data_IF_896198040316
#
_entry.id   IF_896198040316
#
_cell.length_a   1.000
_cell.length_b   1.000
_cell.length_c   1.000
_cell.angle_alpha   90.00
_cell.angle_beta   90.00
_cell.angle_gamma   90.00
#
_symmetry.space_group_name_H-M   'P 1'
#
loop_
_entity.id
_entity.type
_entity.pdbx_description
1 polymer ?
#
# COMPACT_ATOMS: atom_id res chain seq x y z
N UNK A 1 -28.05 -19.96 -15.87
CA UNK A 1 -28.41 -20.54 -15.35
C UNK A 1 -28.62 -19.47 -13.69
N UNK A 2 -29.55 -18.95 -13.97
CA UNK A 2 -29.92 -17.76 -12.75
C UNK A 2 -31.16 -17.92 -12.18
N UNK A 3 -31.82 -19.23 -11.98
CA UNK A 3 -32.70 -19.44 -11.80
C UNK A 3 -32.77 -20.31 -9.59
N UNK A 4 -31.18 -19.95 -9.73
CA UNK A 4 -31.37 -20.07 -8.48
C UNK A 4 -31.40 -19.29 -7.41
N UNK A 5 -31.54 -18.27 -7.20
CA UNK A 5 -31.05 -17.07 -6.99
C UNK A 5 -33.08 -16.17 -6.77
N UNK A 6 -34.26 -16.54 -7.42
CA UNK A 6 -35.24 -16.21 -7.77
C UNK A 6 -36.44 -16.08 -6.54
N UNK A 7 -36.17 -16.74 -5.30
CA UNK A 7 -36.51 -16.78 -4.24
C UNK A 7 -35.81 -15.75 -3.31
N UNK A 8 -36.25 -14.48 -3.40
CA UNK A 8 -36.02 -13.85 -2.41
C UNK A 8 -36.54 -13.96 -1.07
N UNK A 9 -35.53 -14.18 0.19
CA UNK A 9 -36.54 -13.94 1.25
C UNK A 9 -37.53 -13.17 1.63
N UNK A 10 -38.90 -13.38 1.41
CA UNK A 10 -39.29 -12.64 1.86
C UNK A 10 -39.88 -13.00 3.24
N UNK A 11 -39.66 -12.33 4.08
CA UNK A 11 -40.15 -12.16 5.29
C UNK A 11 -41.31 -10.99 5.80
N UNK A 12 -42.76 -11.34 5.04
CA UNK A 12 -43.89 -10.33 5.52
C UNK A 12 -44.99 -11.34 6.67
N UNK A 13 -44.52 -10.94 7.83
CA UNK A 13 -46.02 -11.23 8.64
C UNK A 13 -46.81 -10.47 8.28
N UNK A 14 -47.30 -10.94 6.64
CA UNK A 14 -48.76 -10.19 6.74
C UNK A 14 -50.07 -11.27 7.07
N UNK A 15 -50.83 -10.94 8.66
CA UNK A 15 -51.75 -11.59 8.96
C UNK A 15 -52.78 -11.40 7.70
N UNK A 16 -53.60 -12.06 7.25
CA UNK A 16 -54.87 -11.46 6.15
C UNK A 16 -56.20 -10.73 7.44
N UNK A 17 -55.53 -10.23 8.05
CA UNK A 17 -57.07 -8.97 8.62
C UNK A 17 -56.25 -8.26 9.32
N UNK A 18 -56.09 -6.55 8.55
CA UNK A 18 -56.01 -5.33 9.55
C UNK A 18 -56.39 -5.17 10.90
N UNK A 19 -56.04 -5.74 12.39
CA UNK A 19 -56.39 -4.98 13.54
C UNK A 19 -55.25 -5.86 14.04
N UNK A 20 -54.30 -5.76 14.91
CA UNK A 20 -53.22 -5.89 15.51
C UNK A 20 -53.67 -5.33 16.92
N UNK A 21 -55.01 -6.01 17.91
CA UNK A 21 -55.28 -5.09 19.37
C UNK A 21 -53.69 -5.83 19.81
N UNK A 22 -52.41 -5.24 20.18
CA UNK A 22 -51.59 -6.01 21.16
C UNK A 22 -51.82 -4.94 22.55
N UNK A 23 -52.56 -6.02 23.29
CA UNK A 23 -52.52 -5.19 24.45
C UNK A 23 -51.27 -4.38 24.54
N UNK A 24 -51.32 -3.13 25.22
CA UNK A 24 -50.41 -2.50 25.16
C UNK A 24 -48.65 -3.17 26.39
N UNK A 25 -49.03 -4.14 27.11
CA UNK A 25 -47.54 -5.03 27.50
C UNK A 25 -47.35 -5.99 26.44
N UNK A 26 -47.75 -6.22 25.37
CA UNK A 26 -47.62 -7.40 24.36
C UNK A 26 -46.79 -6.35 23.34
N UNK A 27 -47.25 -5.38 23.20
CA UNK A 27 -46.63 -4.19 22.39
C UNK A 27 -45.38 -3.75 22.74
N UNK A 28 -45.36 -3.61 23.78
CA UNK A 28 -43.92 -2.96 24.65
C UNK A 28 -42.85 -4.15 24.50
N UNK A 29 -43.24 -5.64 24.47
CA UNK A 29 -42.35 -6.20 24.53
C UNK A 29 -42.41 -6.73 23.03
N UNK A 30 -43.16 -7.03 22.11
CA UNK A 30 -42.95 -7.13 20.69
C UNK A 30 -41.84 -5.81 20.04
N UNK A 31 -42.14 -4.75 20.53
CA UNK A 31 -41.09 -3.50 20.18
C UNK A 31 -39.86 -3.57 20.94
N UNK A 32 -39.44 -4.17 21.92
CA UNK A 32 -38.20 -4.61 22.65
C UNK A 32 -37.48 -6.04 22.30
N UNK A 33 -38.51 -7.00 21.82
CA UNK A 33 -38.09 -8.01 20.92
C UNK A 33 -37.73 -7.76 19.65
N UNK A 34 -38.51 -6.55 18.49
CA UNK A 34 -37.75 -6.37 17.23
C UNK A 34 -36.43 -5.41 17.65
N UNK A 35 -36.78 -4.80 18.57
CA UNK A 35 -35.58 -3.73 18.82
C UNK A 35 -34.28 -4.56 19.32
N UNK A 36 -34.62 -5.47 19.88
CA UNK A 36 -33.13 -6.58 20.15
C UNK A 36 -33.01 -7.38 19.11
N UNK A 37 -33.40 -7.77 17.95
CA UNK A 37 -33.40 -8.06 16.99
C UNK A 37 -32.47 -7.48 15.69
N UNK A 38 -33.00 -5.90 15.90
CA UNK A 38 -32.69 -4.91 15.11
C UNK A 38 -30.85 -4.46 15.69
N UNK A 39 -30.70 -4.51 16.85
CA UNK A 39 -29.88 -4.35 17.81
C UNK A 39 -28.35 -5.55 17.32
N UNK A 40 -29.09 -6.34 17.64
CA UNK A 40 -28.22 -7.88 16.86
C UNK A 40 -27.75 -7.95 15.53
N UNK A 41 -28.38 -7.28 14.78
CA UNK A 41 -28.12 -7.93 13.61
C UNK A 41 -27.92 -6.84 12.67
N UNK A 42 -28.25 -5.28 12.95
CA UNK A 42 -27.98 -4.40 12.20
C UNK A 42 -27.30 -3.31 13.12
N UNK A 43 -25.71 -2.78 12.02
CA UNK A 43 -25.16 -1.99 12.89
C UNK A 43 -25.33 -0.37 12.28
N UNK A 44 -25.54 -0.04 13.02
CA UNK A 44 -25.49 1.52 12.41
C UNK A 44 -24.03 2.38 12.64
N UNK A 45 -23.67 2.97 11.39
CA UNK A 45 -22.57 3.60 11.87
C UNK A 45 -22.66 4.95 11.22
N UNK A 46 -22.52 6.40 11.71
CA UNK A 46 -22.73 7.41 11.43
C UNK A 46 -21.21 7.78 10.81
N UNK A 47 -21.35 8.12 9.33
CA UNK A 47 -19.83 8.17 9.01
C UNK A 47 -18.76 9.67 9.20
N UNK A 48 -19.61 10.59 10.26
CA UNK A 48 -18.66 11.43 10.75
C UNK A 48 -17.89 11.79 11.55
N UNK A 49 -18.49 10.21 12.50
CA UNK A 49 -17.66 9.51 13.88
C UNK A 49 -16.35 9.15 13.16
N UNK A 50 -16.20 8.90 11.92
CA UNK A 50 -14.74 8.32 10.84
C UNK A 50 -14.43 8.69 9.78
N UNK A 51 -13.97 10.14 10.12
CA UNK A 51 -13.33 11.89 9.28
C UNK A 51 -11.94 11.15 9.15
N UNK A 52 -10.61 10.78 10.52
CA UNK A 52 -9.72 10.84 10.63
C UNK A 52 -9.24 11.67 10.92
N UNK A 53 -8.23 12.02 12.10
CA UNK A 53 -7.36 12.88 12.90
C UNK A 53 -6.31 12.53 13.00
N UNK A 54 -5.29 13.95 13.70
CA UNK A 54 -3.85 13.82 13.77
C UNK A 54 -3.66 12.72 14.76
N UNK A 55 -4.30 12.61 15.60
CA UNK A 55 -4.23 11.79 17.22
C UNK A 55 -5.33 10.50 16.89
N UNK A 56 -4.91 9.88 16.02
CA UNK A 56 -5.84 8.88 15.51
C UNK A 56 -5.49 7.75 15.96
N UNK A 57 -4.40 7.40 17.00
CA UNK A 57 -3.89 6.46 18.07
C UNK A 57 -5.06 6.42 19.40
N UNK A 58 -4.35 7.98 19.96
CA UNK A 58 -5.25 8.60 20.65
C UNK A 58 -6.85 8.02 20.96
N UNK A 59 -7.37 8.42 20.11
CA UNK A 59 -9.20 8.60 19.50
C UNK A 59 -9.29 6.83 18.98
N UNK A 60 -8.22 5.99 18.87
CA UNK A 60 -8.46 4.73 18.47
C UNK A 60 -8.76 4.28 16.56
N UNK A 61 -8.40 5.46 15.95
CA UNK A 61 -8.90 5.28 15.14
C UNK A 61 -8.64 3.75 13.82
N UNK A 62 -9.20 3.74 13.42
CA UNK A 62 -9.72 2.45 12.30
C UNK A 62 -8.64 2.34 11.34
N UNK A 63 -7.58 1.22 11.10
CA UNK A 63 -6.34 1.73 9.68
C UNK A 63 -6.93 0.32 8.34
N UNK A 64 -7.30 0.87 7.84
CA UNK A 64 -7.56 -0.17 6.26
C UNK A 64 -5.96 -0.13 5.86
N UNK A 65 -5.29 -1.01 5.94
CA UNK A 65 -3.96 -1.58 5.43
C UNK A 65 -4.26 -1.91 4.23
N UNK A 66 -4.34 -1.76 2.89
CA UNK A 66 -3.78 -1.77 1.31
C UNK A 66 -2.83 -2.55 1.12
N UNK A 67 -2.60 -3.93 0.36
CA UNK A 67 -1.59 -4.56 -0.57
C UNK A 67 -1.69 -5.13 -1.47
N UNK A 68 -1.46 -4.47 -2.33
CA UNK A 68 -1.38 -5.28 -3.98
C UNK A 68 0.00 -6.03 -3.94
N UNK A 69 -0.41 -7.45 -4.67
CA UNK A 69 0.69 -8.48 -4.96
C UNK A 69 0.19 -9.03 -5.49
N UNK A 70 1.69 -9.09 -6.60
CA UNK A 70 1.65 -9.76 -7.75
C UNK A 70 3.17 -10.52 -7.86
N UNK A 71 3.49 -11.84 -8.01
CA UNK A 71 4.88 -12.48 -8.17
C UNK A 71 5.38 -11.99 -6.71
N UNK A 72 4.83 -12.02 -5.68
CA UNK A 72 5.64 -11.53 -4.62
C UNK A 72 6.08 -12.65 -3.39
N UNK A 73 6.12 -13.95 -3.78
CA UNK A 73 6.54 -14.73 -2.73
C UNK A 73 7.82 -14.40 -2.21
N UNK A 74 8.78 -13.92 -2.62
CA UNK A 74 9.88 -14.11 -2.28
C UNK A 74 10.44 -12.78 -1.43
N UNK A 75 9.26 -11.53 -1.70
CA UNK A 75 9.03 -10.32 -0.57
C UNK A 75 8.16 -10.64 0.89
N UNK A 76 7.62 -11.44 0.49
CA UNK A 76 6.37 -11.86 1.75
C UNK A 76 7.31 -11.66 2.95
N UNK A 77 8.64 -12.73 3.51
CA UNK A 77 9.06 -12.39 4.66
C UNK A 77 9.69 -11.09 5.42
N UNK A 78 9.81 -10.15 4.32
CA UNK A 78 10.19 -9.02 4.43
C UNK A 78 9.20 -8.00 4.70
N UNK A 79 8.12 -8.09 4.15
CA UNK A 79 6.74 -7.45 4.25
C UNK A 79 5.94 -8.09 5.46
N UNK A 80 5.77 -8.93 6.02
CA UNK A 80 5.58 -9.41 7.16
C UNK A 80 5.63 -9.14 8.07
N UNK A 81 7.53 -9.08 8.56
CA UNK A 81 8.61 -8.68 9.38
C UNK A 81 8.26 -6.84 9.53
N UNK A 82 7.93 -6.17 8.27
CA UNK A 82 7.53 -4.48 8.54
C UNK A 82 6.25 -4.65 8.85
N UNK A 83 5.02 -5.37 8.68
CA UNK A 83 4.03 -5.92 9.26
C UNK A 83 4.08 -5.53 10.67
N UNK A 84 4.51 -6.58 11.42
CA UNK A 84 4.69 -6.47 12.63
C UNK A 84 5.72 -5.74 13.28
N UNK A 85 6.63 -4.75 12.51
CA UNK A 85 7.33 -3.87 13.35
C UNK A 85 6.24 -2.11 13.32
N UNK A 86 4.95 -2.44 12.90
CA UNK A 86 4.11 -1.35 13.06
C UNK A 86 3.59 -0.89 14.41
N UNK A 87 3.72 0.00 14.58
CA UNK A 87 3.61 0.65 16.47
C UNK A 87 2.09 0.88 16.78
N UNK A 88 1.69 1.05 15.86
CA UNK A 88 0.69 1.61 15.63
C UNK A 88 -0.45 0.40 16.37
N UNK A 89 -1.85 0.31 16.87
CA UNK A 89 -2.10 -0.59 17.59
C UNK A 89 -2.80 -1.90 16.76
N UNK A 90 -2.16 -3.03 16.60
CA UNK A 90 -2.37 -3.82 15.23
C UNK A 90 -4.34 -4.20 15.45
N UNK A 91 -4.48 -4.10 16.76
CA UNK A 91 -6.22 -4.49 16.79
C UNK A 91 -7.45 -3.38 16.33
N UNK A 92 -6.29 -2.15 15.70
CA UNK A 92 -6.80 -1.21 15.38
C UNK A 92 -7.00 -1.03 13.80
N UNK A 93 -5.92 -2.10 12.99
CA UNK A 93 -5.74 -2.07 11.67
C UNK A 93 -6.17 -3.69 11.45
N UNK A 94 -7.21 -3.17 10.19
CA UNK A 94 -7.50 -4.28 9.50
C UNK A 94 -6.51 -4.55 8.26
N UNK A 95 -6.38 -5.62 7.51
CA UNK A 95 -5.01 -5.98 6.44
C UNK A 95 -5.97 -6.02 5.27
N UNK A 96 -5.84 -5.96 4.54
CA UNK A 96 -6.42 -6.49 3.13
C UNK A 96 -5.28 -6.43 1.99
N UNK A 97 -5.49 -7.73 1.64
CA UNK A 97 -4.49 -8.29 0.54
C UNK A 97 -4.81 -8.42 -1.05
N UNK A 98 -4.66 -8.05 -2.28
CA UNK A 98 -4.87 -8.12 -3.33
C UNK A 98 -3.61 -9.30 -4.35
N UNK A 99 -4.02 -10.43 -4.69
CA UNK A 99 -3.24 -11.39 -5.37
C UNK A 99 -3.74 -11.13 -6.82
N UNK A 100 -2.65 -10.80 -8.04
CA UNK A 100 -4.00 -10.75 -9.00
C UNK A 100 -2.21 -10.76 -9.86
N UNK A 101 -2.82 -11.06 -11.31
CA UNK A 101 -2.17 -10.90 -12.88
C UNK A 101 -0.47 -11.73 -11.88
N UNK A 102 -0.37 -13.00 -11.45
CA UNK A 102 0.87 -13.91 -11.11
C UNK A 102 1.10 -14.91 -12.18
N UNK A 103 2.42 -15.15 -12.31
CA UNK A 103 2.35 -15.79 -13.17
C UNK A 103 2.22 -17.57 -12.74
N UNK A 104 1.65 -18.84 -13.92
CA UNK A 104 1.39 -19.84 -13.65
C UNK A 104 2.16 -20.76 -12.24
N UNK A 105 3.44 -20.21 -12.38
CA UNK A 105 4.58 -20.95 -11.28
C UNK A 105 4.57 -20.00 -9.95
N UNK A 106 3.91 -18.92 -9.75
CA UNK A 106 3.75 -18.40 -8.78
C UNK A 106 3.13 -18.97 -7.79
N UNK A 107 4.01 -18.41 -6.32
CA UNK A 107 2.94 -19.55 -5.13
C UNK A 107 2.85 -17.93 -4.41
N UNK A 108 2.32 -16.96 -4.55
CA UNK A 108 2.48 -16.33 -3.38
C UNK A 108 1.18 -16.26 -2.83
N UNK A 109 0.11 -17.18 -3.39
CA UNK A 109 -1.06 -16.85 -2.24
C UNK A 109 -0.96 -18.25 -1.81
N UNK A 110 -0.05 -18.86 -1.96
CA UNK A 110 -0.03 -20.17 -0.85
C UNK A 110 0.97 -19.78 0.18
N UNK A 111 1.57 -18.95 0.31
CA UNK A 111 2.67 -18.54 0.76
C UNK A 111 2.34 -17.69 1.74
N UNK A 112 1.36 -16.52 1.12
CA UNK A 112 0.30 -15.47 1.68
C UNK A 112 -0.61 -15.86 2.80
N UNK A 113 -1.41 -17.18 2.66
CA UNK A 113 -2.20 -17.60 3.60
C UNK A 113 -1.60 -18.22 4.52
N UNK A 114 -0.42 -18.53 4.45
CA UNK A 114 0.31 -19.63 5.55
C UNK A 114 0.91 -18.54 6.24
N UNK A 115 1.88 -17.57 6.21
CA UNK A 115 2.36 -15.99 6.88
C UNK A 115 0.86 -15.87 7.30
N UNK A 116 -0.25 -15.35 6.73
CA UNK A 116 -1.66 -14.71 7.38
C UNK A 116 -1.64 -15.60 8.56
N UNK A 117 -1.70 -16.91 8.39
CA UNK A 117 -2.18 -17.39 9.43
C UNK A 117 -1.31 -17.66 10.89
N UNK A 118 0.12 -18.01 10.80
CA UNK A 118 1.02 -17.30 11.44
C UNK A 118 1.19 -16.50 12.21
N UNK A 119 0.89 -14.97 11.14
CA UNK A 119 0.67 -13.75 11.92
C UNK A 119 -0.62 -13.61 12.98
N UNK A 120 -1.69 -14.43 12.58
CA UNK A 120 -3.00 -14.08 13.60
C UNK A 120 -2.98 -15.20 14.63
N UNK A 121 -2.16 -16.02 14.75
CA UNK A 121 -1.64 -17.10 15.84
C UNK A 121 -0.73 -16.41 17.02
N UNK A 122 0.24 -15.48 16.41
CA UNK A 122 1.50 -14.95 16.80
C UNK A 122 2.33 -15.37 17.42
N UNK A 123 2.23 -16.03 16.31
CA UNK A 123 3.45 -17.21 16.23
C UNK A 123 4.56 -16.66 14.75
N UNK A 124 4.45 -16.11 14.28
CA UNK A 124 5.31 -15.61 13.33
C UNK A 124 6.70 -15.49 13.39
N UNK A 125 6.83 -15.00 14.50
CA UNK A 125 8.23 -14.37 14.85
C UNK A 125 8.98 -15.89 15.36
N UNK A 126 8.56 -16.52 15.88
CA UNK A 126 9.01 -17.91 15.72
C UNK A 126 9.75 -18.55 14.52
N UNK A 127 8.51 -18.07 13.59
CA UNK A 127 8.41 -19.21 12.20
C UNK A 127 9.77 -18.31 11.71
N UNK A 128 10.24 -17.44 11.43
CA UNK A 128 11.17 -16.58 11.03
C UNK A 128 12.77 -16.85 12.23
N UNK A 129 12.28 -16.93 13.38
CA UNK A 129 13.51 -17.52 13.68
C UNK A 129 14.00 -18.81 13.35
N UNK A 130 13.44 -19.65 13.39
CA UNK A 130 13.77 -21.29 12.88
C UNK A 130 14.35 -20.90 12.05
N UNK A 131 13.65 -19.93 10.40
CA UNK A 131 14.74 -20.37 9.59
C UNK A 131 16.02 -19.35 9.43
N UNK A 132 16.01 -18.40 10.42
CA UNK A 132 17.07 -17.42 10.29
C UNK A 132 18.14 -18.46 10.78
N UNK A 133 17.52 -19.84 11.63
CA UNK A 133 18.75 -20.29 12.40
C UNK A 133 19.68 -21.41 10.66
N UNK A 134 18.49 -21.87 10.05
CA UNK A 134 18.91 -22.80 8.60
C UNK A 134 19.74 -21.65 7.28
N UNK A 135 19.44 -20.66 7.27
CA UNK A 135 19.43 -19.83 6.21
C UNK A 135 21.04 -19.19 6.50
N UNK A 136 21.63 -19.72 7.71
CA UNK A 136 23.12 -19.34 8.07
C UNK A 136 23.66 -20.54 7.36
N UNK A 137 23.23 -21.95 7.04
CA UNK A 137 23.57 -22.75 6.34
C UNK A 137 23.65 -22.69 5.11
N UNK A 138 22.91 -22.05 4.42
CA UNK A 138 22.25 -21.86 3.41
C UNK A 138 23.55 -21.13 2.65
N UNK A 139 23.70 -19.83 2.95
CA UNK A 139 24.64 -18.68 2.15
C UNK A 139 25.31 -19.34 1.28
N UNK A 140 26.49 -20.81 1.74
CA UNK A 140 27.44 -20.87 0.63
C UNK A 140 26.72 -21.17 -0.96
N UNK A 141 25.46 -20.90 -1.05
CA UNK A 141 25.19 -21.20 -2.51
C UNK A 141 24.75 -20.26 -3.38
N UNK A 142 24.31 -19.24 -3.08
CA UNK A 142 23.77 -18.57 -4.13
C UNK A 142 24.15 -17.58 -4.95
N UNK A 143 24.24 -16.84 -6.28
CA UNK A 143 24.90 -15.83 -6.84
C UNK A 143 23.98 -14.61 -6.92
N UNK A 144 22.58 -14.95 -6.34
CA UNK A 144 21.83 -13.28 -6.47
C UNK A 144 22.12 -12.59 -5.09
N UNK A 145 22.55 -13.08 -4.18
CA UNK A 145 22.78 -11.88 -2.96
C UNK A 145 24.38 -11.34 -2.97
N UNK A 146 25.01 -10.94 -4.50
CA UNK A 146 26.43 -11.44 -4.10
C UNK A 146 26.71 -9.58 -4.37
N UNK A 147 25.58 -8.76 -4.37
CA UNK A 147 25.78 -7.25 -4.25
C UNK A 147 25.34 -7.02 -2.69
N UNK A 148 24.82 -7.95 -1.74
CA UNK A 148 25.50 -7.14 -0.68
C UNK A 148 26.81 -7.06 -0.42
N UNK A 149 27.86 -7.98 -0.80
CA UNK A 149 29.26 -7.57 -0.76
C UNK A 149 29.44 -5.63 -0.90
N UNK A 150 28.77 -5.14 -1.37
CA UNK A 150 28.97 -4.18 -2.45
C UNK A 150 28.29 -3.06 -1.73
N UNK A 151 27.27 -3.52 -0.82
CA UNK A 151 26.02 -2.45 0.00
C UNK A 151 27.35 -2.05 1.21
N UNK A 152 26.73 -0.98 1.58
CA UNK A 152 27.62 -0.19 2.34
C UNK A 152 27.60 -0.50 3.66
N UNK A 153 28.62 -1.47 4.70
CA UNK A 153 28.27 -1.79 6.04
C UNK A 153 27.26 -1.50 7.20
N UNK A 154 27.74 0.18 7.47
CA UNK A 154 26.21 1.06 7.89
C UNK A 154 24.75 0.54 7.47
N UNK A 155 24.71 0.62 6.27
CA UNK A 155 23.53 0.29 5.53
C UNK A 155 22.73 -1.57 6.29
N UNK A 156 23.64 -2.29 5.63
CA UNK A 156 23.61 -3.49 5.96
C UNK A 156 23.50 -4.07 7.64
N UNK A 157 23.96 -2.89 8.55
CA UNK A 157 23.56 -2.67 9.84
C UNK A 157 22.27 -2.41 10.25
N UNK A 158 22.07 -1.21 9.72
CA UNK A 158 20.70 -0.77 9.62
C UNK A 158 19.05 -1.69 9.74
N UNK A 159 19.55 -2.01 8.24
CA UNK A 159 18.34 -3.17 8.20
C UNK A 159 18.58 -4.34 9.20
N UNK A 160 19.89 -5.23 9.50
CA UNK A 160 19.74 -6.10 10.26
C UNK A 160 19.18 -5.48 11.91
N UNK A 161 19.28 -4.74 11.95
CA UNK A 161 18.83 -4.10 13.83
C UNK A 161 17.69 -3.35 13.28
N UNK A 162 16.97 -3.31 12.23
CA UNK A 162 15.43 -3.00 12.31
C UNK A 162 14.37 -4.01 12.28
N UNK A 163 15.18 -5.49 12.12
CA UNK A 163 14.59 -6.69 12.56
C UNK A 163 14.90 -7.38 13.42
N UNK A 164 15.86 -6.97 14.04
CA UNK A 164 16.38 -8.03 15.43
C UNK A 164 15.78 -7.23 16.92
N UNK A 165 15.97 -8.30 17.64
CA UNK A 165 15.18 -7.97 19.16
C UNK A 165 16.11 -6.39 19.64
N UNK A 166 15.58 -5.33 20.72
CA UNK A 166 14.03 -5.75 21.11
C UNK A 166 13.20 -5.72 20.53
N UNK A 167 12.07 -6.65 20.26
CA UNK A 167 10.62 -5.44 19.45
C UNK A 167 9.90 -4.96 20.42
N UNK A 168 9.31 -4.52 19.74
CA UNK A 168 7.84 -3.35 20.75
C UNK A 168 7.30 -4.30 21.33
N UNK A 169 5.90 -4.11 22.32
CA UNK A 169 5.06 -4.97 22.86
C UNK A 169 3.73 -5.82 22.09
N UNK A 170 3.88 -4.88 21.23
CA UNK A 170 2.84 -5.07 20.34
C UNK A 170 3.09 -5.88 18.74
N UNK A 171 4.55 -6.44 19.12
CA UNK A 171 5.21 -7.25 17.62
C UNK A 171 4.49 -8.40 17.47
N UNK A 172 4.25 -8.92 18.16
CA UNK A 172 3.38 -10.85 17.57
C UNK A 172 1.63 -10.48 17.51
N UNK A 173 1.31 -9.09 18.62
CA UNK A 173 0.00 -9.18 18.49
C UNK A 173 -0.99 -9.01 17.35
N UNK A 174 -1.94 -10.44 17.07
CA UNK A 174 -3.03 -10.62 15.94
C UNK A 174 -3.26 -8.68 15.53
N UNK A 175 -3.26 -8.39 13.97
CA UNK A 175 -3.82 -7.65 13.45
C UNK A 175 -5.57 -7.51 13.87
N UNK A 176 -6.40 -6.34 13.62
CA UNK A 176 -7.70 -6.45 13.60
C UNK A 176 -8.70 -7.60 12.97
N UNK A 177 -8.38 -7.80 11.34
CA UNK A 177 -8.89 -8.62 10.53
C UNK A 177 -7.55 -8.67 9.26
N UNK A 178 -7.96 -10.14 8.25
CA UNK A 178 -7.00 -10.05 7.50
C UNK A 178 -8.26 -10.71 6.13
N UNK A 179 -8.00 -9.86 5.19
CA UNK A 179 -8.95 -10.06 3.65
C UNK A 179 -7.71 -10.41 3.24
N UNK A 180 -8.37 -11.81 2.53
CA UNK A 180 -7.39 -12.17 1.03
C UNK A 180 -8.13 -12.10 -0.20
N UNK A 181 -8.12 -11.11 -1.13
CA UNK A 181 -8.71 -11.29 -2.46
C UNK A 181 -7.50 -11.89 -3.74
N UNK A 182 -8.32 -12.40 -4.45
CA UNK A 182 -7.42 -12.68 -5.67
C UNK A 182 -8.32 -12.60 -6.68
N UNK A 183 -7.74 -12.12 -7.56
CA UNK A 183 -8.46 -11.20 -8.80
C UNK A 183 -7.50 -11.04 -9.83
N UNK A 184 -7.51 -11.35 -11.42
CA UNK A 184 -6.74 -10.49 -12.12
C UNK A 184 -6.77 -9.45 -13.25
N UNK A 185 -6.73 -8.80 -13.74
CA UNK A 185 -6.93 -7.69 -14.57
C UNK A 185 -6.81 -7.47 -15.74
N UNK A 186 -5.63 -8.73 -15.52
CA UNK A 186 -5.22 -8.94 -17.51
C UNK A 186 -3.83 -8.03 -17.80
N UNK A 187 -3.22 -8.10 -16.64
CA UNK A 187 -1.87 -7.46 -16.98
C UNK A 187 -1.06 -7.98 -17.80
N UNK A 188 -0.77 -7.71 -19.17
CA UNK A 188 0.01 -8.66 -20.02
C UNK A 188 1.12 -8.71 -19.36
N UNK A 189 2.04 -10.19 -19.46
CA UNK A 189 3.23 -10.34 -19.38
C UNK A 189 3.76 -9.90 -20.85
N UNK A 190 4.91 -8.44 -20.82
CA UNK A 190 5.41 -8.37 -21.99
C UNK A 190 6.56 -9.37 -21.83
N UNK A 191 7.28 -9.72 -22.77
CA UNK A 191 8.14 -10.34 -23.05
C UNK A 191 9.39 -8.89 -23.03
N UNK A 192 10.17 -8.69 -22.44
CA UNK A 192 11.77 -8.02 -22.33
C UNK A 192 11.13 -6.39 -21.72
N UNK A 193 12.46 -6.04 -21.39
CA UNK A 193 12.24 -4.89 -20.57
C UNK A 193 12.44 -3.26 -21.96
N UNK A 194 12.50 -3.77 -22.39
CA UNK A 194 12.66 -2.82 -23.87
C UNK A 194 11.46 -2.54 -24.72
N UNK A 195 10.69 -3.10 -24.52
CA UNK A 195 9.42 -3.09 -24.94
C UNK A 195 8.12 -2.19 -24.31
N UNK A 196 8.98 -2.51 -22.72
CA UNK A 196 8.16 -1.93 -21.47
C UNK A 196 8.13 0.03 -21.17
N UNK A 197 8.73 0.36 -22.46
CA UNK A 197 9.41 1.58 -22.23
C UNK A 197 8.60 2.54 -23.15
N UNK A 198 7.39 2.01 -24.08
CA UNK A 198 7.42 3.36 -25.22
C UNK A 198 6.35 3.52 -23.90
N UNK A 199 5.96 5.47 -23.68
CA UNK A 199 5.05 6.31 -22.91
C UNK A 199 3.61 5.38 -22.78
N UNK A 200 3.53 5.11 -23.92
CA UNK A 200 1.81 4.74 -24.42
C UNK A 200 1.61 3.52 -23.69
N UNK A 201 2.60 2.66 -23.67
CA UNK A 201 2.78 1.10 -22.81
C UNK A 201 2.90 1.67 -21.22
N UNK A 202 3.30 2.44 -20.64
CA UNK A 202 3.30 2.84 -19.31
C UNK A 202 1.42 3.20 -18.94
N UNK A 203 1.36 4.21 -19.70
CA UNK A 203 -0.35 4.34 -19.33
C UNK A 203 -1.08 3.62 -19.35
N UNK A 204 -1.31 2.96 -20.31
CA UNK A 204 -2.28 1.53 -20.12
C UNK A 204 -2.08 0.77 -19.03
N UNK A 205 -0.76 0.49 -18.53
CA UNK A 205 -0.49 -0.17 -17.37
C UNK A 205 -0.83 0.38 -15.83
N UNK A 206 -0.75 2.04 -15.85
CA UNK A 206 -1.24 2.29 -14.59
C UNK A 206 -2.40 2.67 -14.31
N UNK A 207 -3.28 2.32 -15.62
CA UNK A 207 -4.93 2.57 -15.86
C UNK A 207 -5.60 1.34 -15.45
N UNK A 208 -4.76 -0.05 -15.78
CA UNK A 208 -4.51 -1.29 -15.40
C UNK A 208 -4.35 -1.45 -13.29
N UNK A 209 -3.64 -0.68 -12.95
CA UNK A 209 -3.67 -0.60 -11.81
C UNK A 209 -3.95 -0.08 -11.05
N UNK A 210 -4.66 1.16 -11.61
CA UNK A 210 -5.67 2.21 -10.69
C UNK A 210 -6.69 0.99 -10.91
N UNK A 211 -7.56 0.37 -11.90
CA UNK A 211 -8.57 -0.85 -11.75
C UNK A 211 -8.61 -1.65 -10.45
N UNK A 212 -7.05 -2.28 -9.97
CA UNK A 212 -7.13 -3.27 -9.31
C UNK A 212 -6.96 -2.17 -7.78
N UNK A 213 -6.58 -1.38 -7.37
CA UNK A 213 -6.56 -0.54 -6.39
C UNK A 213 -8.04 -0.37 -6.11
N UNK A 214 -8.82 0.44 -6.84
CA UNK A 214 -10.17 0.70 -6.78
C UNK A 214 -10.60 -0.57 -6.42
N UNK A 215 -10.84 -1.64 -6.75
CA UNK A 215 -11.24 -2.89 -6.59
C UNK A 215 -11.07 -3.32 -5.60
N UNK A 216 -9.56 -3.45 -4.67
CA UNK A 216 -9.14 -3.64 -3.58
C UNK A 216 -9.84 -2.69 -2.47
N UNK A 217 -9.85 -0.98 -2.58
CA UNK A 217 -10.66 -0.42 -1.95
C UNK A 217 -11.47 -0.82 -2.29
N UNK A 218 -12.31 -0.60 -2.67
CA UNK A 218 -14.08 -1.09 -2.59
C UNK A 218 -14.51 -2.40 -2.05
N UNK A 219 -13.43 -3.43 -2.10
CA UNK A 219 -13.91 -4.37 -1.28
C UNK A 219 -13.68 -4.11 -0.06
N UNK A 220 -12.61 -3.66 0.44
CA UNK A 220 -12.06 -3.66 1.70
C UNK A 220 -12.45 -2.68 2.75
N UNK A 221 -12.71 -1.97 2.28
CA UNK A 221 -13.38 -0.42 3.13
C UNK A 221 -14.60 -0.64 4.17
N UNK A 222 -14.75 -0.14 4.90
CA UNK A 222 -15.40 -0.52 5.56
C UNK A 222 -16.62 0.89 6.34
N UNK A 223 -17.23 1.14 6.91
CA UNK A 223 -18.15 2.40 7.19
C UNK A 223 -17.14 2.98 8.76
N UNK A 224 -16.57 2.16 9.21
CA UNK A 224 -15.91 2.38 10.39
C UNK A 224 -14.36 2.52 10.73
N UNK A 225 -14.02 2.46 9.14
CA UNK A 225 -12.53 2.95 9.21
C UNK A 225 -12.35 4.88 8.66
N UNK A 226 -11.14 4.99 9.53
CA UNK A 226 -10.82 6.59 9.35
C UNK A 226 -9.97 6.72 8.44
N UNK A 227 -9.04 5.91 8.44
CA UNK A 227 -7.84 6.10 7.54
C UNK A 227 -7.91 4.72 6.75
N UNK A 228 -6.96 5.14 5.29
CA UNK A 228 -6.52 3.79 4.40
C UNK A 228 -5.36 4.14 4.01
N UNK A 229 -4.35 3.13 4.24
CA UNK A 229 -2.81 3.32 4.46
C UNK A 229 -2.53 2.05 2.90
N UNK A 230 -2.14 2.29 2.17
CA UNK A 230 -1.58 1.74 1.02
C UNK A 230 -0.34 1.57 1.06
N UNK A 231 0.57 0.70 0.93
CA UNK A 231 1.65 0.31 1.09
C UNK A 231 1.97 -1.22 -0.09
N UNK A 232 3.18 -0.90 -0.57
CA UNK A 232 3.79 -1.86 -1.31
C UNK A 232 4.56 -2.90 -1.14
N UNK A 233 4.64 -4.39 -1.54
CA UNK A 233 5.20 -5.08 -0.66
C UNK A 233 6.91 -5.65 -0.81
N UNK A 234 7.21 -4.66 -1.56
CA UNK A 234 8.33 -4.28 -1.33
C UNK A 234 9.55 -3.29 -0.91
N UNK A 235 8.86 -2.81 0.27
CA UNK A 235 9.19 -1.77 1.20
C UNK A 235 10.20 -2.76 1.95
N UNK A 236 11.97 -2.22 1.70
CA UNK A 236 12.56 -2.55 3.01
C UNK A 236 13.44 -2.13 4.51
N UNK A 237 12.81 -1.13 4.33
CA UNK A 237 12.94 -0.22 5.92
C UNK A 237 11.47 0.87 5.64
N UNK A 238 11.00 0.71 6.74
CA UNK A 238 9.77 1.60 6.96
C UNK A 238 10.11 1.72 8.62
N UNK A 239 10.08 3.29 9.06
CA UNK A 239 9.85 3.47 10.45
C UNK A 239 8.64 2.79 11.26
N UNK A 240 8.63 2.13 12.02
CA UNK A 240 7.58 1.64 13.17
C UNK A 240 6.43 2.57 13.59
N UNK A 241 6.51 3.27 13.18
CA UNK A 241 5.48 5.21 13.75
C UNK A 241 5.10 5.76 12.24
N UNK A 242 5.70 4.81 11.19
CA UNK A 242 4.90 5.64 9.90
C UNK A 242 3.75 6.23 9.93
N UNK A 243 2.57 5.32 10.78
CA UNK A 243 1.17 5.35 10.38
C UNK A 243 1.33 6.78 11.57
N UNK A 244 1.32 6.47 11.97
CA UNK A 244 1.27 7.88 13.17
C UNK A 244 1.96 8.97 13.04
N UNK A 245 3.08 9.17 12.29
CA UNK A 245 3.88 10.12 12.45
C UNK A 245 3.20 10.57 10.65
N UNK A 246 2.74 9.67 9.69
CA UNK A 246 1.95 10.73 8.85
C UNK A 246 0.58 11.20 9.04
N UNK A 247 -0.45 10.36 9.55
CA UNK A 247 -1.30 11.27 10.50
C UNK A 247 -0.88 12.34 11.33
N UNK A 248 0.27 12.38 11.74
CA UNK A 248 0.28 13.34 13.08
C UNK A 248 0.39 14.72 11.95
N UNK A 249 0.52 14.73 10.54
CA UNK A 249 0.63 15.94 9.89
C UNK A 249 -0.93 16.83 9.78
N UNK A 250 -1.65 16.18 9.75
CA UNK A 250 -3.21 16.70 9.77
C UNK A 250 -3.68 16.56 8.24
N UNK A 251 -2.56 16.52 7.44
CA UNK A 251 -3.46 16.45 5.59
C UNK A 251 -3.99 15.02 5.21
N UNK A 252 -5.13 15.47 4.52
CA UNK A 252 -5.88 14.13 3.62
C UNK A 252 -5.08 13.21 3.47
N UNK A 253 -4.37 13.86 2.80
CA UNK A 253 -3.48 12.35 2.18
C UNK A 253 -1.97 12.78 2.26
N UNK A 254 -1.08 11.84 2.84
CA UNK A 254 0.51 12.15 3.28
C UNK A 254 1.28 10.69 2.84
N UNK A 255 2.25 11.36 2.21
CA UNK A 255 3.46 10.57 1.69
C UNK A 255 4.51 10.82 2.29
N UNK A 256 5.52 9.89 2.16
CA UNK A 256 6.75 9.91 2.76
C UNK A 256 7.67 10.11 1.55
N UNK A 257 9.06 10.27 1.46
CA UNK A 257 10.40 9.91 0.57
C UNK A 257 10.72 8.34 0.24
N UNK A 258 10.94 8.52 -1.03
CA UNK A 258 11.53 6.60 -1.03
C UNK A 258 12.33 7.07 -1.53
N UNK A 259 13.25 5.98 -0.69
CA UNK A 259 14.97 5.80 -1.66
C UNK A 259 15.00 4.78 -1.48
N UNK A 260 16.29 4.29 -2.69
CA UNK A 260 16.55 2.55 -2.80
C UNK A 260 18.02 2.86 -2.64
N UNK A 261 18.64 1.92 -1.87
CA UNK A 261 19.93 1.83 -1.38
C UNK A 261 20.79 1.02 -2.44
N UNK A 262 22.00 1.34 -2.76
CA UNK A 262 22.67 0.45 -4.00
C UNK A 262 23.63 0.24 -3.54
N UNK A 263 24.47 -0.94 -4.26
CA UNK A 263 25.94 -0.86 -3.85
C UNK A 263 26.95 0.59 -4.17
N UNK A 264 28.02 0.02 -3.32
CA UNK A 264 28.57 2.08 -3.10
C UNK A 264 29.26 2.30 -4.33
N UNK A 265 29.77 1.22 -5.63
CA UNK A 265 30.32 1.19 -6.79
C UNK A 265 29.51 2.36 -7.58
N UNK A 266 27.73 2.25 -7.35
CA UNK A 266 26.78 2.88 -7.86
C UNK A 266 26.54 3.92 -6.69
N UNK A 267 27.68 4.98 -6.38
CA UNK A 267 26.94 5.87 -5.22
C UNK A 267 26.14 5.48 -4.02
N UNK A 268 25.69 4.56 -3.83
CA UNK A 268 25.59 4.05 -2.48
C UNK A 268 24.00 3.97 -1.98
N UNK A 269 23.26 4.77 -2.74
CA UNK A 269 21.82 5.56 -2.43
C UNK A 269 21.50 6.30 -3.98
N UNK A 270 20.22 6.47 -3.95
CA UNK A 270 19.33 7.26 -5.11
C UNK A 270 18.00 7.11 -4.48
N UNK A 271 17.24 8.51 -5.31
CA UNK A 271 15.76 8.67 -5.53
C UNK A 271 15.01 7.51 -6.13
N UNK A 272 13.78 6.80 -5.38
CA UNK A 272 13.51 6.17 -6.46
C UNK A 272 11.92 6.33 -6.62
N UNK A 273 11.16 6.85 -6.04
CA UNK A 273 9.79 7.10 -6.01
C UNK A 273 9.81 8.44 -7.16
N UNK A 274 9.69 8.83 -8.14
CA UNK A 274 9.57 10.02 -8.81
C UNK A 274 7.91 10.31 -9.23
N UNK A 275 7.16 9.86 -8.69
CA UNK A 275 5.44 10.18 -8.82
C UNK A 275 5.01 11.16 -7.83
N UNK A 276 5.89 11.33 -6.72
CA UNK A 276 5.52 12.13 -5.60
C UNK A 276 5.90 13.88 -6.28
N UNK A 277 5.38 14.65 -6.82
CA UNK A 277 6.03 15.69 -7.23
C UNK A 277 5.20 17.43 -6.89
N UNK A 278 4.86 18.56 -7.08
CA UNK A 278 5.17 19.00 -7.26
C UNK A 278 4.66 20.00 -8.46
N UNK A 279 3.65 20.56 -9.26
CA UNK A 279 3.13 20.74 -10.45
C UNK A 279 4.18 21.71 -10.75
N UNK A 280 4.18 21.79 -12.18
CA UNK A 280 4.96 23.16 -12.81
C UNK A 280 4.22 23.54 -14.20
N UNK A 281 4.46 25.21 -14.27
CA UNK A 281 3.97 26.02 -15.29
C UNK A 281 4.29 25.14 -16.91
N UNK A 282 5.70 24.56 -17.19
CA UNK A 282 5.90 24.21 -18.21
C UNK A 282 5.32 22.48 -18.04
N UNK A 283 5.07 21.54 -17.27
CA UNK A 283 4.40 20.56 -17.23
C UNK A 283 2.69 20.84 -17.58
N UNK A 284 2.29 22.09 -17.49
CA UNK A 284 0.62 22.69 -17.69
C UNK A 284 0.58 22.87 -19.13
N UNK A 285 1.64 23.36 -19.28
CA UNK A 285 1.69 24.14 -20.75
C UNK A 285 1.88 22.91 -21.86
N UNK A 286 2.86 21.36 -21.19
CA UNK A 286 2.92 20.64 -22.00
C UNK A 286 1.72 19.75 -22.01
N UNK A 287 0.66 19.28 -21.15
CA UNK A 287 -0.67 18.42 -20.95
C UNK A 287 -1.37 19.40 -21.94
N UNK A 288 -1.41 21.07 -21.96
CA UNK A 288 -2.39 21.08 -22.92
C UNK A 288 -2.41 20.52 -24.53
N UNK A 289 -1.17 20.46 -24.96
CA UNK A 289 -0.44 19.63 -26.29
C UNK A 289 -0.74 18.55 -26.75
N UNK A 290 -1.45 17.68 -25.45
CA UNK A 290 -1.23 16.31 -25.72
C UNK A 290 -2.85 15.80 -25.73
N UNK A 291 -3.00 14.91 -26.28
CA UNK A 291 -4.46 14.34 -26.51
C UNK A 291 -4.71 14.22 -24.94
N UNK A 292 -5.91 13.88 -24.62
CA UNK A 292 -7.34 13.36 -23.85
C UNK A 292 -6.62 12.45 -22.68
N UNK A 293 -6.76 11.82 -24.06
CA UNK A 293 -5.72 10.01 -23.26
C UNK A 293 -5.02 9.95 -23.49
N UNK A 294 -3.68 10.85 -23.53
CA UNK A 294 -2.19 10.73 -23.48
C UNK A 294 -1.96 11.09 -21.61
N UNK A 295 -1.29 9.91 -21.26
CA UNK A 295 -0.65 9.85 -20.09
C UNK A 295 0.76 10.68 -19.66
N UNK A 296 0.92 11.64 -19.29
CA UNK A 296 2.21 12.16 -18.45
C UNK A 296 2.38 10.97 -17.51
N UNK A 297 4.17 10.14 -17.95
CA UNK A 297 4.59 9.78 -16.82
C UNK A 297 5.86 9.75 -16.29
N UNK A 298 6.16 10.11 -14.96
CA UNK A 298 7.60 10.85 -14.48
C UNK A 298 8.76 9.70 -14.73
N UNK A 299 9.76 10.32 -15.15
CA UNK A 299 11.40 9.94 -14.94
C UNK A 299 11.06 9.18 -16.74
N UNK A 300 10.32 10.01 -17.82
CA UNK A 300 10.55 9.53 -19.02
C UNK A 300 11.00 10.88 -19.86
N UNK A 301 12.51 11.05 -20.59
CA UNK A 301 13.23 12.22 -21.72
C UNK A 301 11.90 13.19 -22.42
N UNK A 302 10.96 11.94 -22.69
CA UNK A 302 10.10 12.71 -23.70
C UNK A 302 9.56 13.50 -23.34
N UNK A 303 8.91 13.84 -22.19
CA UNK A 303 8.25 14.68 -21.46
C UNK A 303 9.47 15.42 -20.57
N UNK A 304 9.76 17.00 -20.90
CA UNK A 304 10.41 17.40 -20.02
C UNK A 304 9.40 18.36 -18.93
N UNK A 305 8.97 17.55 -18.26
CA UNK A 305 7.79 18.54 -17.17
C UNK A 305 8.20 19.31 -16.29
N UNK A 306 9.89 19.36 -15.75
CA UNK A 306 10.34 20.28 -14.87
C UNK A 306 9.73 20.45 -13.44
N UNK A 307 9.13 19.32 -13.40
CA UNK A 307 8.77 19.31 -11.89
C UNK A 307 9.59 18.80 -10.57
N UNK A 308 8.88 19.55 -9.70
CA UNK A 308 10.01 19.23 -8.83
C UNK A 308 9.19 18.05 -7.74
N UNK A 309 10.44 16.91 -8.02
CA UNK A 309 10.06 15.30 -7.21
C UNK A 309 10.62 15.42 -6.12
N UNK A 310 9.60 15.18 -4.76
CA UNK A 310 9.44 15.02 -3.79
C UNK A 310 10.90 14.45 -3.27
N UNK A 311 11.54 13.22 -4.20
CA UNK A 311 12.56 12.30 -3.98
C UNK A 311 13.58 13.22 -3.88
N UNK A 312 14.12 14.10 -4.77
CA UNK A 312 15.34 15.33 -4.87
C UNK A 312 15.46 16.32 -3.78
N UNK A 313 13.81 16.11 -2.92
CA UNK A 313 14.50 16.92 -1.54
C UNK A 313 14.87 16.79 -0.58
N UNK A 314 15.25 15.41 -0.10
CA UNK A 314 15.79 14.95 0.79
C UNK A 314 17.14 15.49 1.49
N UNK A 315 16.95 16.12 2.51
CA UNK A 315 18.27 16.65 3.09
C UNK A 315 18.12 15.59 4.58
N UNK A 316 19.25 14.50 4.76
CA UNK A 316 19.57 13.56 5.85
C UNK A 316 19.89 14.23 7.28
N UNK A 317 19.69 15.92 7.02
CA UNK A 317 20.56 16.58 8.28
C UNK A 317 19.35 16.95 8.49
N UNK A 318 18.17 17.48 7.62
CA UNK A 318 16.99 18.33 8.03
C UNK A 318 15.87 17.56 8.95
N UNK A 319 14.65 18.22 9.47
CA UNK A 319 14.04 17.82 10.04
C UNK A 319 12.50 17.09 9.09
N UNK A 320 12.82 15.39 9.96
CA UNK A 320 11.90 14.72 8.84
C UNK A 320 10.32 14.97 8.91
N UNK A 321 9.97 15.83 10.18
CA UNK A 321 8.51 16.59 10.46
C UNK A 321 8.33 17.87 9.33
N UNK A 322 9.13 18.11 8.25
CA UNK A 322 9.01 19.18 7.50
C UNK A 322 8.07 18.41 6.72
N UNK A 323 6.75 19.69 6.13
CA UNK A 323 5.81 18.99 5.11
C UNK A 323 6.36 20.05 3.75
N UNK A 324 5.93 19.45 3.21
CA UNK A 324 5.39 20.12 1.86
C UNK A 324 4.33 20.09 0.64
N UNK A 325 3.97 20.88 0.39
CA UNK A 325 2.60 20.11 -0.42
C UNK A 325 2.60 19.63 -1.73
N UNK A 326 2.04 18.52 -2.15
CA UNK A 326 2.31 17.88 -3.37
C UNK A 326 1.12 17.96 -4.13
N UNK A 327 1.11 18.13 -5.27
CA UNK A 327 0.10 18.01 -6.55
C UNK A 327 -0.10 16.59 -7.66
N UNK A 328 0.70 15.77 -6.99
CA UNK A 328 1.28 14.38 -7.23
C UNK A 328 1.24 13.11 -6.31
N UNK A 329 0.74 11.81 -6.27
CA UNK A 329 1.31 11.49 -5.28
C UNK A 329 2.24 9.80 -6.13
N UNK A 330 3.16 9.00 -5.37
CA UNK A 330 3.09 7.52 -6.19
C UNK A 330 2.68 6.43 -5.02
N UNK A 331 3.30 5.31 -5.93
CA UNK A 331 2.34 4.13 -4.66
C UNK A 331 2.60 3.79 -3.74
N UNK A 332 3.74 3.96 -3.22
CA UNK A 332 4.56 3.03 -2.66
C UNK A 332 4.19 3.04 -0.81
N UNK A 333 3.97 4.17 -0.50
CA UNK A 333 3.06 4.53 0.79
C UNK A 333 2.16 5.17 0.97
N UNK A 334 0.93 5.55 0.68
CA UNK A 334 0.44 6.47 1.18
C UNK A 334 -0.97 6.08 2.25
N UNK A 335 -0.96 6.82 3.47
CA UNK A 335 -1.99 7.41 4.27
C UNK A 335 -2.60 8.45 3.86
N UNK A 336 -4.05 7.96 3.28
CA UNK A 336 -5.55 9.02 2.96
C UNK A 336 -6.46 8.83 4.04
N UNK A 337 -7.27 9.66 4.29
CA UNK A 337 -8.40 9.97 5.39
C UNK A 337 -9.29 9.12 4.23
N UNK A 338 -10.27 8.36 5.04
CA UNK A 338 -11.05 6.91 4.39
C UNK A 338 -11.95 7.91 4.05
N UNK A 339 -12.52 9.08 4.63
CA UNK A 339 -13.61 10.00 3.62
C UNK A 339 -13.24 10.25 2.30
N UNK A 340 -12.36 10.19 2.18
CA UNK A 340 -11.55 10.65 0.82
C UNK A 340 -12.43 9.42 -0.41
N UNK A 341 -12.33 8.39 -0.39
CA UNK A 341 -12.67 7.43 -0.91
C UNK A 341 -14.06 7.44 -1.00
N UNK A 342 -14.90 7.47 0.33
CA UNK A 342 -16.37 7.45 0.30
C UNK A 342 -16.78 9.00 -0.67
N UNK A 343 -16.04 10.01 -0.83
CA UNK A 343 -16.45 10.84 -1.35
C UNK A 343 -16.20 11.06 -2.87
N UNK A 344 -15.71 10.25 -3.31
CA UNK A 344 -15.53 9.96 -4.89
C UNK A 344 -13.86 10.08 -5.40
N UNK A 345 -13.01 10.52 -4.43
CA UNK A 345 -11.26 10.14 -4.62
C UNK A 345 -11.07 8.54 -4.82
N UNK A 346 -10.31 8.87 -5.98
CA UNK A 346 -10.35 7.35 -6.31
C UNK A 346 -8.77 6.70 -7.11
N UNK A 347 -8.22 5.98 -8.00
CA UNK A 347 -7.47 5.92 -8.43
C UNK A 347 -7.56 5.50 -10.12
N UNK A 348 -7.67 6.67 -10.21
CA UNK A 348 -8.26 7.36 -12.09
C UNK A 348 -7.71 5.93 -13.02
N UNK A 349 -8.77 5.11 -13.27
CA UNK A 349 -8.17 4.63 -14.03
C UNK A 349 -8.26 4.87 -15.58
N UNK A 350 -8.83 5.93 -15.69
CA UNK A 350 -8.88 6.89 -16.93
C UNK A 350 -7.57 7.74 -17.09
N UNK A 351 -7.44 8.52 -17.96
CA UNK A 351 -6.64 9.41 -18.02
C UNK A 351 -7.25 11.02 -17.41
N UNK A 352 -7.00 11.33 -16.57
CA UNK A 352 -7.76 12.36 -15.61
C UNK A 352 -6.31 13.57 -15.60
N UNK A 353 -6.97 14.67 -16.40
CA UNK A 353 -5.77 15.80 -16.52
C UNK A 353 -4.31 15.23 -17.22
N UNK A 354 -4.35 14.36 -18.22
CA UNK A 354 -3.14 13.57 -18.51
C UNK A 354 -2.85 13.03 -17.63
N UNK A 355 -3.07 12.35 -16.60
CA UNK A 355 -2.77 11.32 -15.27
C UNK A 355 -3.66 10.42 -15.58
N UNK A 356 -2.72 9.07 -14.67
CA UNK A 356 -3.48 7.99 -14.04
C UNK A 356 -3.03 7.15 -13.15
N UNK A 357 -3.76 6.57 -12.09
CA UNK A 357 -3.73 5.87 -11.20
C UNK A 357 -2.98 6.72 -9.68
N UNK A 358 -1.71 6.49 -9.23
CA UNK A 358 -1.58 7.12 -7.63
C UNK A 358 -1.54 9.05 -8.14
N UNK A 359 -0.52 9.34 -9.01
CA UNK A 359 -0.63 10.55 -9.70
C UNK A 359 -1.84 11.65 -9.75
N UNK A 360 -2.75 10.50 -10.51
CA UNK A 360 -4.04 11.28 -10.65
C UNK A 360 -5.06 11.27 -9.41
N UNK A 361 -4.94 10.33 -8.38
CA UNK A 361 -5.08 10.66 -7.04
C UNK A 361 -4.91 11.58 -6.54
N UNK A 362 -3.70 11.92 -6.49
CA UNK A 362 -2.95 13.16 -5.41
C UNK A 362 -3.76 14.75 -6.54
N UNK A 363 -3.76 14.53 -7.70
CA UNK A 363 -4.20 15.16 -8.61
C UNK A 363 -6.04 15.83 -8.32
N UNK A 364 -6.72 14.76 -8.37
CA UNK A 364 -7.87 14.66 -8.02
C UNK A 364 -8.16 14.88 -6.28
N UNK A 365 -7.67 14.39 -5.67
CA UNK A 365 -7.79 15.08 -4.35
C UNK A 365 -7.69 16.44 -3.84
N UNK A 366 -6.42 17.07 -4.35
CA UNK A 366 -6.48 18.39 -4.88
C UNK A 366 -7.96 19.36 -5.25
N UNK A 367 -7.96 18.73 -6.79
CA UNK A 367 -9.24 19.17 -7.29
C UNK A 367 -10.70 19.32 -6.81
N UNK A 368 -10.75 18.60 -5.34
CA UNK A 368 -11.87 18.60 -4.67
C UNK A 368 -11.51 19.25 -3.87
N UNK A 369 -10.42 19.49 -2.92
CA UNK A 369 -10.29 20.88 -1.97
C UNK A 369 -9.29 19.85 -0.83
N UNK A 370 -9.20 19.23 -0.91
CA UNK A 370 -8.14 18.42 -0.34
C UNK A 370 -6.87 18.68 -0.43
N UNK A 371 -6.04 18.14 0.96
CA UNK A 371 -4.86 18.82 1.33
C UNK A 371 -4.09 17.33 1.06
N UNK A 372 -2.89 17.56 -0.01
CA UNK A 372 -2.15 16.74 -0.38
C UNK A 372 -0.50 16.34 0.38
N UNK A 373 0.09 16.21 1.68
CA UNK A 373 1.13 16.26 1.99
C UNK A 373 2.61 15.41 1.45
N UNK A 374 3.50 15.95 1.34
CA UNK A 374 4.54 15.04 1.00
C UNK A 374 6.48 15.98 2.22
N UNK A 375 6.83 14.32 2.95
CA UNK A 375 7.71 14.74 3.99
C UNK A 375 9.21 14.30 3.24
N UNK A 376 10.02 15.38 2.69
CA UNK A 376 10.94 15.34 1.98
C UNK A 376 11.94 14.61 2.90
N UNK A 377 11.72 14.21 4.13
CA UNK A 377 12.80 13.85 4.92
C UNK A 377 12.74 13.04 5.41
N UNK A 378 11.19 12.40 5.66
CA UNK A 378 10.85 11.34 6.07
C UNK A 378 10.77 10.01 5.45
N UNK A 379 11.75 9.43 5.26
CA UNK A 379 12.41 8.24 4.14
C UNK A 379 11.84 7.02 4.56
N UNK A 380 11.55 6.28 3.34
CA UNK A 380 11.71 4.70 3.67
C UNK A 380 12.15 4.52 2.22
N UNK A 381 12.66 3.13 2.61
CA UNK A 381 13.50 2.06 1.68
C UNK A 381 12.99 1.40 0.93
N UNK A 382 13.18 1.33 -0.13
CA UNK A 382 12.50 0.15 -1.29
C UNK A 382 13.97 -0.86 -1.55
N UNK A 383 13.42 -2.18 -1.76
CA UNK A 383 14.10 -3.02 -1.79
C UNK A 383 15.31 -2.28 -3.24
N UNK A 384 16.47 -2.64 -3.31
CA UNK A 384 17.09 -3.36 -4.38
C UNK A 384 17.12 -4.43 -4.96
N UNK A 385 16.61 -3.93 -6.20
CA UNK A 385 16.97 -5.07 -7.28
C UNK A 385 17.18 -4.62 -8.31
N UNK A 386 18.93 -5.67 -8.25
CA UNK A 386 19.04 -5.37 -9.68
C UNK A 386 19.09 -4.97 -10.90
N UNK A 387 19.69 -4.41 -11.65
CA UNK A 387 19.29 -4.20 -13.40
C UNK A 387 19.93 -5.34 -14.22
N UNK A 388 19.79 -5.96 -15.26
CA UNK A 388 20.66 -6.72 -16.17
C UNK A 388 22.10 -5.82 -15.64
N UNK A 389 22.13 -4.94 -16.26
CA UNK A 389 23.44 -4.11 -15.89
C UNK A 389 24.25 -3.69 -15.19
N UNK A 390 23.47 -3.81 -13.70
CA UNK A 390 24.04 -3.86 -12.11
C UNK A 390 24.73 -5.81 -12.02
N UNK A 391 23.82 -6.46 -13.05
CA UNK A 391 24.16 -7.83 -12.42
C UNK A 391 25.77 -8.13 -13.59
N UNK A 392 25.81 -7.59 -14.38
CA UNK A 392 27.07 -7.69 -15.26
C UNK A 392 28.28 -7.13 -14.67
N UNK A 393 28.14 -5.68 -14.22
CA UNK A 393 29.20 -4.85 -13.11
C UNK A 393 29.40 -5.56 -11.99
N UNK A 394 28.77 -6.17 -11.50
CA UNK A 394 28.74 -7.55 -10.07
C UNK A 394 29.80 -8.37 -10.84
N UNK A 395 29.14 -9.18 -11.69
CA UNK A 395 29.83 -9.89 -12.21
C UNK A 395 31.90 -9.87 -12.61
N UNK A 396 31.44 -8.72 -13.03
CA UNK A 396 33.14 -8.10 -13.86
C UNK A 396 33.98 -8.03 -12.73
N UNK A 397 33.45 -7.80 -11.64
CA UNK A 397 34.46 -7.48 -10.18
C UNK A 397 34.16 -8.55 -9.31
N UNK A 398 33.45 -9.55 -9.46
CA UNK A 398 33.99 -10.46 -9.00
C UNK A 398 34.97 -11.45 -9.85
N UNK A 399 35.20 -11.68 -11.13
CA UNK A 399 36.13 -11.58 -12.03
C UNK A 399 37.53 -11.25 -11.78
N UNK A 400 37.80 -9.94 -11.78
CA UNK A 400 38.70 -8.81 -11.08
C UNK A 400 39.27 -9.39 -9.85
N UNK A 401 38.37 -9.53 -8.52
CA UNK A 401 38.66 -10.07 -7.38
C UNK A 401 39.47 -11.26 -7.39
N UNK A 402 39.23 -12.52 -8.00
CA UNK A 402 39.64 -13.75 -8.38
C UNK A 402 40.89 -13.86 -9.09
N UNK A 403 41.28 -12.98 -9.70
CA UNK A 403 42.62 -12.35 -10.66
C UNK A 403 43.64 -12.12 -9.63
N UNK A 404 43.23 -11.18 -8.99
CA UNK A 404 44.27 -9.99 -7.87
C UNK A 404 44.23 -11.37 -6.81
#
# INVERSE_FOLDING_TARGET
MLRKFDNGAEHYLISKGGQEILDSSDKERYEEEVKSLLDSTVEHYDLRDFEGSAQGEVNREHVLLLVPLRNAEQVLPLMFKNLMNLTYPHELIDLAFLVSDCSEDDKTLEALLEYCKELQSGTLSDVFAAHSSDEELIKEKGTHDLFLKYMRPSYLKMVKDAYSPPFHKGYDKPFRSVQIFQKDFGQIIGQGFSDRHAVKVQGIRRKLMGRARNWLTANALKPYHSWVYWRDADVELCPGSVIQDLMSTDFDVAVPNVWRPLPEFLQGEQPYDLNSWIESDPALQLAQTLDEDDVIVEGYAEYPTWRVHLAYLRDPDSNPKDIIELDGVGGVSILAKAKLFRNGVHFPAFTFENHAETEAFGKMAKKMGYRVAGLPHYTLWHIYEPSDDDLIQIAEREREKKRS
#
